data_IF_601168937073
#
_entry.id   IF_601168937073
#
_cell.length_a   1.000
_cell.length_b   1.000
_cell.length_c   1.000
_cell.angle_alpha   90.00
_cell.angle_beta   90.00
_cell.angle_gamma   90.00
#
_symmetry.space_group_name_H-M   'P 1'
#
loop_
_entity.id
_entity.type
_entity.pdbx_description
1 polymer ?
#
# COMPACT_ATOMS: atom_id res chain seq x y z
N UNK A 1 4.46 -27.90 -7.04
CA UNK A 1 3.55 -27.13 -7.71
C UNK A 1 3.90 -27.44 -9.58
N UNK A 2 2.82 -27.89 -10.73
CA UNK A 2 2.91 -27.88 -11.71
C UNK A 2 2.87 -26.64 -12.37
N UNK A 3 3.16 -26.73 -13.88
CA UNK A 3 3.05 -25.11 -14.62
C UNK A 3 1.60 -25.22 -14.93
N UNK A 4 1.15 -25.99 -15.11
CA UNK A 4 -0.80 -26.16 -15.33
C UNK A 4 -1.56 -25.88 -14.00
N UNK A 5 -1.29 -26.47 -12.70
CA UNK A 5 -2.32 -26.17 -11.48
C UNK A 5 -1.39 -24.57 -11.42
N UNK A 6 -0.42 -23.85 -11.22
CA UNK A 6 0.05 -22.72 -11.17
C UNK A 6 -0.80 -21.70 -11.89
N UNK A 7 -1.44 -22.36 -13.29
CA UNK A 7 -1.85 -21.21 -14.12
C UNK A 7 -3.50 -21.24 -13.91
N UNK A 8 -3.73 -22.05 -13.18
CA UNK A 8 -5.12 -21.93 -12.81
C UNK A 8 -5.53 -21.43 -11.43
N UNK A 9 -4.34 -21.74 -10.66
CA UNK A 9 -4.85 -20.59 -9.38
C UNK A 9 -4.55 -18.81 -10.11
N UNK A 10 -3.35 -18.75 -10.76
CA UNK A 10 -3.37 -17.67 -10.69
C UNK A 10 -4.86 -16.71 -11.44
N UNK A 11 -5.20 -17.68 -12.38
CA UNK A 11 -6.03 -17.20 -12.98
C UNK A 11 -7.69 -17.52 -12.11
N UNK A 12 -8.08 -18.37 -10.97
CA UNK A 12 -8.52 -18.50 -9.75
C UNK A 12 -8.78 -17.33 -8.80
N UNK A 13 -7.25 -16.50 -8.42
CA UNK A 13 -6.64 -15.90 -7.63
C UNK A 13 -7.49 -14.49 -8.25
N UNK A 14 -6.98 -14.32 -9.57
CA UNK A 14 -7.35 -12.87 -10.52
C UNK A 14 -8.84 -12.52 -10.68
N UNK A 15 -9.89 -13.65 -11.01
CA UNK A 15 -11.28 -13.59 -11.29
C UNK A 15 -11.39 -13.59 -9.66
N UNK A 16 -10.98 -14.03 -8.74
CA UNK A 16 -11.91 -13.50 -6.62
C UNK A 16 -11.00 -12.24 -6.52
N UNK A 17 -10.42 -11.59 -6.92
CA UNK A 17 -9.56 -10.12 -6.49
C UNK A 17 -10.85 -9.16 -7.25
N UNK A 18 -11.09 -9.49 -8.67
CA UNK A 18 -12.16 -8.68 -9.16
C UNK A 18 -13.60 -9.13 -9.25
N UNK A 19 -14.16 -9.97 -8.54
CA UNK A 19 -15.37 -10.22 -7.90
C UNK A 19 -15.38 -9.01 -6.69
N UNK A 20 -14.46 -9.42 -5.47
CA UNK A 20 -14.39 -8.83 -4.47
C UNK A 20 -14.30 -7.31 -4.73
N UNK A 21 -13.17 -6.74 -5.46
CA UNK A 21 -13.27 -5.37 -6.23
C UNK A 21 -14.63 -4.76 -6.18
N UNK A 22 -15.36 -5.64 -7.09
CA UNK A 22 -16.61 -4.97 -7.90
C UNK A 22 -17.80 -5.15 -6.41
N UNK A 23 -18.08 -6.16 -5.85
CA UNK A 23 -18.38 -6.06 -4.76
C UNK A 23 -18.32 -5.14 -3.64
N UNK A 24 -17.15 -4.73 -3.25
CA UNK A 24 -16.65 -3.37 -2.46
C UNK A 24 -17.20 -1.99 -3.50
N UNK A 25 -17.57 -2.02 -4.85
CA UNK A 25 -17.67 -0.52 -5.07
C UNK A 25 -16.44 -0.26 -6.17
N UNK A 26 -15.43 -0.93 -5.82
CA UNK A 26 -14.22 -0.70 -6.18
C UNK A 26 -13.68 -0.46 -8.19
N UNK A 27 -13.72 0.73 -8.09
CA UNK A 27 -13.77 0.50 -9.73
C UNK A 27 -12.27 -0.29 -10.38
N UNK A 28 -12.39 -0.65 -11.32
CA UNK A 28 -11.20 -1.27 -12.23
C UNK A 28 -10.25 -0.97 -12.29
N UNK A 29 -10.17 0.30 -11.98
CA UNK A 29 -8.94 0.95 -12.74
C UNK A 29 -8.56 1.66 -11.21
N UNK A 30 -9.23 1.77 -10.22
CA UNK A 30 -8.98 2.43 -9.13
C UNK A 30 -7.85 1.87 -8.37
N UNK A 31 -6.82 1.84 -6.98
CA UNK A 31 -6.35 1.25 -6.16
C UNK A 31 -7.68 1.23 -5.18
N UNK A 32 -6.44 0.44 -3.85
CA UNK A 32 -7.51 -0.29 -3.26
C UNK A 32 -7.14 0.23 -1.87
N UNK A 33 -7.76 0.98 -1.20
CA UNK A 33 -7.65 0.26 0.46
C UNK A 33 -7.91 -1.16 1.26
N UNK A 34 -6.89 -1.60 1.40
CA UNK A 34 -6.74 -3.06 1.94
C UNK A 34 -8.11 -3.27 3.09
N UNK A 35 -7.36 -2.19 4.08
CA UNK A 35 -8.15 -2.56 5.26
C UNK A 35 -10.06 -2.13 5.33
N UNK A 36 -10.32 -1.16 4.54
CA UNK A 36 -11.58 -1.16 4.01
C UNK A 36 -12.35 -2.14 3.49
N UNK A 37 -11.47 -2.58 2.51
CA UNK A 37 -12.05 -3.95 2.11
C UNK A 37 -11.78 -5.36 2.75
N UNK A 38 -11.14 -5.53 3.71
CA UNK A 38 -11.14 -6.83 4.76
C UNK A 38 -12.33 -6.36 5.80
N UNK A 39 -12.66 -4.90 5.77
CA UNK A 39 -13.61 -4.64 7.39
C UNK A 39 -15.23 -4.62 6.06
N UNK A 40 -15.14 -4.56 5.07
CA UNK A 40 -16.50 -4.44 4.35
C UNK A 40 -16.54 -6.25 3.73
N UNK A 41 -15.36 -7.29 3.81
CA UNK A 41 -15.30 -8.64 3.94
C UNK A 41 -15.96 -9.26 5.17
N UNK A 42 -16.19 -8.35 6.35
CA UNK A 42 -16.70 -9.21 7.47
C UNK A 42 -15.13 -9.39 8.59
N UNK A 43 -13.74 -8.97 8.27
CA UNK A 43 -12.68 -9.38 9.33
C UNK A 43 -12.38 -8.05 9.73
N UNK A 44 -12.01 -8.27 11.39
CA UNK A 44 -12.28 -7.34 12.31
C UNK A 44 -10.59 -7.00 11.92
N UNK A 45 -9.79 -5.94 11.68
CA UNK A 45 -8.41 -5.30 11.75
C UNK A 45 -8.09 -4.79 12.49
N UNK A 46 -6.75 -5.49 12.82
CA UNK A 46 -5.92 -4.86 14.47
C UNK A 46 -4.53 -5.22 14.13
N UNK A 47 -4.05 -3.99 14.17
CA UNK A 47 -2.56 -3.89 14.50
C UNK A 47 -2.21 -4.19 16.01
N UNK A 48 -0.84 -5.16 16.04
CA UNK A 48 -0.23 -5.65 17.43
C UNK A 48 1.17 -5.34 16.99
N UNK A 49 2.04 -5.48 18.01
CA UNK A 49 3.50 -6.26 17.99
C UNK A 49 3.65 -7.03 17.75
N UNK A 50 3.99 -7.53 16.51
CA UNK A 50 4.44 -8.65 15.91
C UNK A 50 5.57 -8.87 15.84
N UNK A 51 6.72 -9.28 16.54
CA UNK A 51 8.06 -8.99 16.19
C UNK A 51 8.88 -10.82 15.55
N UNK A 52 7.84 -11.25 15.36
CA UNK A 52 8.54 -12.74 14.59
C UNK A 52 7.66 -12.59 13.30
N UNK A 53 6.58 -12.17 13.24
CA UNK A 53 5.11 -12.69 12.36
C UNK A 53 5.15 -11.16 11.25
N UNK A 54 4.75 -11.28 10.37
CA UNK A 54 3.95 -10.84 9.37
C UNK A 54 2.34 -10.18 9.72
N UNK A 55 1.50 -11.02 9.43
CA UNK A 55 0.07 -10.95 10.54
C UNK A 55 -0.15 -12.39 10.03
N UNK A 56 -1.45 -12.62 10.45
CA UNK A 56 -2.07 -13.88 11.34
C UNK A 56 -3.89 -13.81 10.62
N UNK A 57 -4.39 -14.88 10.39
CA UNK A 57 -5.75 -14.35 10.11
C UNK A 57 -6.64 -15.23 10.56
N UNK A 58 -7.74 -15.33 11.50
CA UNK A 58 -8.38 -16.20 12.63
C UNK A 58 -9.80 -16.01 12.02
N UNK A 59 -10.11 -17.43 11.61
CA UNK A 59 -11.54 -17.10 11.49
C UNK A 59 -12.69 -17.50 13.02
N UNK A 60 -11.94 -17.35 13.73
CA UNK A 60 -12.91 -17.77 14.73
C UNK A 60 -12.51 -17.03 16.70
N UNK A 61 -13.51 -16.36 17.23
CA UNK A 61 -14.75 -16.56 17.00
C UNK A 61 -15.38 -15.76 16.08
N UNK A 62 -14.98 -14.45 15.81
CA UNK A 62 -15.53 -13.51 14.51
C UNK A 62 -13.81 -13.18 13.62
N UNK A 63 -14.09 -13.66 12.34
CA UNK A 63 -12.91 -13.40 11.42
C UNK A 63 -12.14 -12.27 11.75
N UNK A 64 -10.49 -12.27 12.13
CA UNK A 64 -10.19 -11.20 12.08
C UNK A 64 -8.90 -11.53 11.84
N UNK A 65 -8.51 -10.03 10.78
CA UNK A 65 -6.88 -9.82 10.51
C UNK A 65 -5.74 -9.29 11.42
N UNK A 66 -4.75 -9.95 11.76
CA UNK A 66 -3.95 -8.90 12.65
C UNK A 66 -2.68 -8.76 12.03
N UNK A 67 -2.23 -7.51 12.05
CA UNK A 67 -1.14 -7.16 11.34
C UNK A 67 0.30 -6.69 12.37
N UNK A 68 1.33 -6.74 12.21
CA UNK A 68 2.33 -6.41 12.86
C UNK A 68 2.19 -4.86 12.25
N UNK A 69 2.45 -4.11 13.51
CA UNK A 69 2.59 -3.09 13.72
C UNK A 69 3.94 -2.01 13.12
N UNK A 70 5.10 -3.04 13.36
CA UNK A 70 6.48 -2.11 13.22
C UNK A 70 6.68 -2.45 11.58
N UNK A 71 5.69 -2.88 10.59
CA UNK A 71 5.96 -3.51 9.55
C UNK A 71 5.59 -2.06 8.26
N UNK A 72 6.83 -1.83 7.68
CA UNK A 72 6.58 -0.84 6.69
C UNK A 72 5.12 -1.08 5.98
N UNK A 73 4.16 0.57 5.57
CA UNK A 73 2.87 0.35 5.23
C UNK A 73 2.70 -0.65 4.25
N UNK A 74 3.38 -0.70 3.13
CA UNK A 74 2.97 -1.16 1.79
C UNK A 74 3.15 -2.60 1.85
N UNK A 75 4.21 -3.47 3.45
CA UNK A 75 4.07 -4.68 3.33
C UNK A 75 2.88 -4.94 4.48
N UNK A 76 2.47 -4.22 5.39
CA UNK A 76 1.13 -4.19 6.04
C UNK A 76 -0.04 -4.47 5.32
N UNK A 77 -0.01 -3.42 3.86
CA UNK A 77 -1.08 -3.43 3.17
C UNK A 77 -1.34 -5.01 2.09
N UNK A 78 0.15 -5.25 2.12
CA UNK A 78 0.24 -6.80 1.31
C UNK A 78 -0.14 -8.08 2.38
N UNK A 79 0.34 -8.16 3.38
CA UNK A 79 -0.18 -9.11 4.36
C UNK A 79 -1.39 -9.05 5.03
N UNK A 80 -2.21 -7.81 5.17
CA UNK A 80 -3.39 -7.52 4.91
C UNK A 80 -4.36 -8.40 4.11
N UNK A 81 -3.92 -7.82 2.86
CA UNK A 81 -4.53 -8.11 1.45
C UNK A 81 -4.65 -10.39 1.14
N UNK A 82 -3.32 -11.12 1.72
CA UNK A 82 -2.94 -11.79 1.42
C UNK A 82 -3.87 -12.51 2.50
N UNK A 83 -3.53 -12.44 4.01
CA UNK A 83 -4.86 -12.93 5.21
C UNK A 83 -6.31 -12.97 4.37
N UNK A 84 -6.64 -12.11 3.80
CA UNK A 84 -7.96 -11.91 3.35
C UNK A 84 -8.24 -12.62 2.29
N UNK A 85 -7.25 -12.99 2.00
CA UNK A 85 -7.24 -13.95 0.68
C UNK A 85 -7.20 -15.83 1.27
N UNK A 86 -6.63 -15.58 2.38
CA UNK A 86 -7.30 -16.97 3.18
C UNK A 86 -8.44 -16.80 3.65
N UNK A 87 -8.67 -16.21 3.81
CA UNK A 87 -10.90 -15.58 4.51
C UNK A 87 -11.55 -15.81 3.38
N UNK A 88 -11.31 -15.29 2.19
CA UNK A 88 -11.99 -15.32 1.06
C UNK A 88 -11.76 -17.01 0.20
N UNK A 89 -10.77 -17.98 0.15
CA UNK A 89 -10.68 -19.20 -0.12
C UNK A 89 -11.06 -19.99 0.78
N UNK A 90 -11.49 -19.86 2.51
CA UNK A 90 -11.75 -20.37 3.33
C UNK A 90 -10.77 -21.30 3.72
N UNK A 91 -9.46 -20.97 4.01
CA UNK A 91 -8.27 -21.85 4.23
C UNK A 91 -7.82 -22.28 5.44
N UNK A 92 -9.14 -21.48 6.59
CA UNK A 92 -9.01 -22.05 7.99
C UNK A 92 -7.62 -21.32 8.62
N UNK A 93 -7.69 -21.40 9.71
CA UNK A 93 -6.62 -20.19 10.28
C UNK A 93 -5.03 -20.25 9.90
N UNK A 94 -4.79 -19.18 9.77
CA UNK A 94 -3.22 -18.78 8.82
C UNK A 94 -2.28 -18.24 10.02
N UNK A 95 -1.02 -18.19 10.36
CA UNK A 95 0.26 -17.56 10.63
C UNK A 95 0.58 -17.36 9.71
N UNK A 96 0.85 -15.70 9.28
CA UNK A 96 2.76 -15.71 8.30
C UNK A 96 3.57 -15.14 8.90
N UNK A 97 4.79 -16.24 9.21
CA UNK A 97 5.63 -16.15 9.85
C UNK A 97 6.82 -15.04 8.87
N UNK A 98 7.49 -14.25 9.51
CA UNK A 98 8.56 -13.37 8.98
C UNK A 98 9.55 -14.52 7.69
N UNK A 99 9.38 -14.13 6.36
CA UNK A 99 9.86 -14.36 5.51
C UNK A 99 11.47 -13.66 5.17
N UNK A 100 12.69 -14.54 5.86
CA UNK A 100 13.79 -14.02 5.65
C UNK A 100 14.36 -13.78 4.22
N UNK A 101 13.76 -12.67 3.76
CA UNK A 101 14.51 -11.85 2.39
C UNK A 101 14.45 -12.86 1.37
N UNK A 102 14.13 -13.49 1.19
CA UNK A 102 14.11 -15.01 -0.14
C UNK A 102 12.94 -15.01 -0.29
N UNK A 103 12.15 -14.41 -1.28
CA UNK A 103 11.01 -14.89 -1.68
C UNK A 103 11.01 -16.63 -2.18
N UNK A 104 10.95 -17.32 -1.14
CA UNK A 104 10.62 -18.78 -1.71
C UNK A 104 9.35 -19.10 -1.97
N UNK A 105 9.22 -19.60 -4.11
CA UNK A 105 8.16 -19.57 -4.39
C UNK A 105 7.63 -20.73 -3.59
N UNK A 106 6.68 -20.21 -2.74
CA UNK A 106 5.65 -21.31 -1.80
C UNK A 106 5.58 -22.45 -2.60
N UNK A 107 5.66 -24.16 -1.98
CA UNK A 107 4.86 -25.24 -2.72
C UNK A 107 3.29 -24.89 -1.90
N UNK A 108 3.20 -24.78 -1.48
CA UNK A 108 1.70 -24.67 -0.47
C UNK A 108 0.80 -24.17 -2.05
N UNK A 109 -0.31 -24.22 -2.63
CA UNK A 109 -1.05 -24.06 -3.10
C UNK A 109 -2.46 -22.77 -2.31
N UNK A 110 -2.85 -22.90 -1.25
CA UNK A 110 -3.38 -21.91 -0.58
C UNK A 110 -2.56 -20.44 -0.52
N UNK A 111 -0.88 -20.75 -0.19
CA UNK A 111 -0.06 -19.58 0.28
C UNK A 111 0.05 -19.07 -1.13
N UNK A 112 0.00 -19.93 -2.41
CA UNK A 112 0.66 -19.45 -3.53
C UNK A 112 -0.78 -18.50 -3.43
N UNK A 113 -1.98 -18.99 -3.75
CA UNK A 113 -2.92 -18.20 -4.12
C UNK A 113 -3.61 -17.61 -3.38
N UNK A 114 -3.36 -17.69 -2.06
CA UNK A 114 -3.46 -16.17 -1.19
C UNK A 114 -2.64 -14.89 -1.78
N UNK A 115 -1.47 -15.35 -2.08
CA UNK A 115 -0.11 -14.04 -2.94
C UNK A 115 -0.96 -13.84 -4.46
N UNK A 116 -1.08 -14.51 -4.42
CA UNK A 116 -1.49 -14.20 -6.58
C UNK A 116 -2.86 -13.18 -5.98
N UNK A 117 -3.94 -13.44 -4.96
CA UNK A 117 -5.03 -12.85 -4.62
C UNK A 117 -4.64 -11.62 -4.15
N UNK A 118 -3.90 -11.10 -3.38
CA UNK A 118 -3.52 -10.15 -2.55
C UNK A 118 -2.62 -9.16 -3.79
N UNK A 119 -1.76 -9.64 -4.90
CA UNK A 119 -1.38 -9.09 -5.79
C UNK A 119 -2.14 -8.56 -6.77
N UNK A 120 -3.09 -9.31 -7.26
CA UNK A 120 -4.19 -8.66 -8.02
C UNK A 120 -5.71 -7.59 -7.41
N UNK A 121 -5.53 -8.14 -6.20
CA UNK A 121 -6.75 -6.97 -5.59
C UNK A 121 -5.70 -5.69 -5.04
N UNK A 122 -4.65 -5.55 -4.68
CA UNK A 122 -4.13 -4.28 -4.97
C UNK A 122 -3.65 -4.25 -6.59
N UNK A 123 -3.14 -4.77 -7.12
CA UNK A 123 -2.47 -4.02 -8.21
C UNK A 123 -2.97 -4.94 -9.84
N UNK A 124 -4.52 -4.89 -9.64
CA UNK A 124 -4.75 -5.09 -11.02
C UNK A 124 -4.03 -5.09 -12.40
N UNK A 125 -4.14 -5.87 -13.50
CA UNK A 125 -3.71 -5.63 -14.65
C UNK A 125 -4.27 -3.98 -15.07
N UNK A 126 -5.73 -4.10 -15.06
CA UNK A 126 -6.73 -2.61 -15.51
C UNK A 126 -6.07 -1.32 -14.61
N UNK A 127 -5.99 -1.77 -13.32
CA UNK A 127 -5.76 -0.89 -12.85
C UNK A 127 -4.04 0.25 -12.95
N UNK A 128 -3.01 -1.01 -12.77
CA UNK A 128 -1.74 -0.48 -13.86
C UNK A 128 -1.68 -0.03 -14.88
N UNK A 129 -2.37 -0.24 -16.09
CA UNK A 129 -2.44 0.01 -17.44
C UNK A 129 -3.15 1.09 -17.27
N UNK A 130 -3.87 1.10 -16.67
CA UNK A 130 -4.68 3.01 -16.35
C UNK A 130 -3.84 4.17 -15.55
N UNK A 131 -2.93 3.82 -14.85
CA UNK A 131 -2.06 4.63 -13.84
C UNK A 131 -0.94 4.66 -14.80
N UNK A 132 -0.44 4.20 -15.53
CA UNK A 132 0.48 4.53 -17.22
C UNK A 132 -0.05 5.95 -18.01
N UNK A 133 -1.27 5.02 -18.22
CA UNK A 133 -1.98 5.99 -19.06
C UNK A 133 -2.23 7.32 -18.79
N UNK A 134 -2.86 7.35 -17.69
CA UNK A 134 -3.69 8.76 -17.14
C UNK A 134 -2.45 9.43 -17.09
N UNK A 135 -0.96 9.29 -16.28
CA UNK A 135 0.16 9.88 -16.39
C UNK A 135 1.20 9.77 -17.32
N UNK A 136 0.77 9.53 -18.44
CA UNK A 136 1.21 9.54 -19.57
C UNK A 136 2.72 8.88 -19.76
N UNK A 137 2.93 7.48 -19.09
CA UNK A 137 4.16 6.93 -18.78
C UNK A 137 4.75 5.85 -19.50
N UNK A 138 5.48 6.03 -20.35
CA UNK A 138 6.21 4.63 -21.26
C UNK A 138 6.46 3.85 -20.44
N UNK A 139 5.83 2.53 -20.20
CA UNK A 139 6.29 1.29 -19.43
C UNK A 139 7.65 0.70 -19.59
N UNK A 140 8.56 1.55 -20.77
CA UNK A 140 9.61 0.80 -21.93
C UNK A 140 10.38 1.44 -21.00
N UNK A 141 10.12 3.20 -20.56
CA UNK A 141 11.58 3.79 -20.17
C UNK A 141 10.78 4.24 -18.67
N UNK A 142 10.41 3.79 -17.84
CA UNK A 142 10.15 4.05 -16.54
C UNK A 142 11.16 4.24 -15.93
N UNK A 143 11.34 5.15 -15.23
CA UNK A 143 12.20 5.82 -13.92
C UNK A 143 11.82 5.31 -12.29
N UNK A 144 13.04 5.14 -11.84
CA UNK A 144 12.60 4.67 -10.29
C UNK A 144 11.90 5.52 -9.55
N UNK A 145 11.97 6.70 -9.56
CA UNK A 145 10.77 8.11 -8.84
C UNK A 145 9.58 7.35 -9.24
N UNK A 146 9.26 7.38 -10.64
CA UNK A 146 7.79 6.91 -11.21
C UNK A 146 6.74 5.49 -10.81
N UNK A 147 8.30 4.34 -10.48
CA UNK A 147 7.52 3.73 -9.87
C UNK A 147 7.66 3.70 -8.46
N UNK A 148 7.94 4.79 -7.76
CA UNK A 148 7.86 4.96 -6.19
C UNK A 148 6.35 5.75 -6.20
N UNK A 149 6.37 6.77 -7.14
CA UNK A 149 4.95 7.40 -7.15
C UNK A 149 3.71 6.81 -7.49
N UNK A 150 3.94 5.25 -8.42
CA UNK A 150 2.93 4.41 -8.60
C UNK A 150 3.00 3.34 -7.41
N UNK A 151 4.11 3.34 -6.57
CA UNK A 151 3.95 2.38 -5.62
C UNK A 151 3.21 2.77 -4.38
N UNK A 152 3.76 3.69 -4.03
CA UNK A 152 2.47 4.88 -3.33
C UNK A 152 1.16 4.97 -2.97
N UNK A 153 0.85 5.00 -4.54
CA UNK A 153 -0.67 5.46 -5.47
C UNK A 153 -1.39 3.88 -5.13
N UNK A 154 -0.71 2.55 -5.11
CA UNK A 154 -1.00 1.47 -4.81
C UNK A 154 -0.97 1.10 -3.52
N UNK A 155 -0.37 2.01 -2.50
CA UNK A 155 -0.24 1.46 -1.09
C UNK A 155 0.45 0.24 -1.23
N UNK A 156 1.78 -0.24 -2.04
CA UNK A 156 2.86 -1.00 -2.09
C UNK A 156 4.28 -0.60 -1.90
N UNK A 157 4.69 -1.92 -1.86
CA UNK A 157 6.57 -1.80 -1.54
C UNK A 157 6.75 -1.69 -3.23
N UNK A 158 7.84 -0.67 -3.35
CA UNK A 158 8.46 -0.68 -4.57
C UNK A 158 8.63 -1.42 -5.21
N UNK A 159 9.80 -2.65 -4.47
CA UNK A 159 9.81 -3.77 -5.18
C UNK A 159 8.75 -4.71 -5.75
N UNK A 160 7.61 -4.87 -4.66
CA UNK A 160 6.24 -5.39 -5.27
C UNK A 160 5.52 -5.50 -6.03
N UNK A 161 5.60 -3.86 -6.58
CA UNK A 161 4.78 -3.43 -7.90
C UNK A 161 6.13 -3.79 -8.90
N UNK A 162 7.34 -3.69 -8.87
CA UNK A 162 8.59 -4.02 -9.79
C UNK A 162 7.76 -5.74 -10.30
N UNK A 163 7.87 -6.62 -9.24
CA UNK A 163 8.05 -8.17 -9.40
C UNK A 163 6.48 -8.48 -9.56
N UNK A 164 5.65 -7.33 -9.54
CA UNK A 164 3.88 -7.67 -10.28
C UNK A 164 3.92 -7.34 -11.43
N UNK A 165 4.91 -6.43 -11.50
CA UNK A 165 4.85 -5.71 -13.30
C UNK A 165 5.55 -6.88 -14.05
N UNK A 166 6.69 -7.07 -13.84
CA UNK A 166 7.44 -8.62 -14.48
C UNK A 166 7.03 -9.73 -14.10
N UNK A 167 6.62 -10.28 -13.17
CA UNK A 167 6.33 -11.96 -13.40
C UNK A 167 5.14 -12.06 -13.23
N UNK A 168 4.21 -11.33 -13.11
CA UNK A 168 2.77 -11.68 -13.09
C UNK A 168 2.09 -11.19 -14.09
N UNK A 169 2.83 -9.75 -14.60
CA UNK A 169 1.52 -8.93 -15.54
C UNK A 169 2.92 -9.21 -17.11
N UNK A 170 3.54 -9.19 -16.73
CA UNK A 170 4.66 -9.62 -18.70
C UNK A 170 4.90 -8.08 -18.76
N UNK A 171 4.32 -6.90 -17.73
CA UNK A 171 4.89 -5.48 -18.36
C UNK A 171 6.03 -4.93 -18.59
N UNK A 172 7.52 -5.46 -18.25
CA UNK A 172 9.01 -5.23 -17.96
C UNK A 172 8.97 -6.46 -18.47
N UNK A 173 10.22 -6.39 -18.97
CA UNK A 173 11.32 -7.26 -19.29
C UNK A 173 12.26 -7.16 -18.20
N UNK A 174 13.08 -8.34 -18.41
CA UNK A 174 14.02 -8.85 -16.85
C UNK A 174 15.11 -7.75 -17.29
N UNK A 175 15.54 -7.35 -18.31
CA UNK A 175 16.47 -5.97 -18.36
C UNK A 175 16.26 -4.75 -17.77
N UNK A 176 15.17 -4.26 -17.62
CA UNK A 176 14.31 -2.86 -17.19
C UNK A 176 14.06 -3.20 -15.53
N UNK A 177 13.83 -4.60 -15.38
CA UNK A 177 13.45 -4.89 -14.18
C UNK A 177 14.95 -4.83 -13.20
N UNK A 178 16.04 -5.47 -13.94
CA UNK A 178 17.01 -5.50 -13.11
C UNK A 178 17.73 -4.12 -12.62
N UNK A 179 17.50 -3.25 -13.81
CA UNK A 179 17.48 -1.89 -13.84
C UNK A 179 17.29 -1.13 -12.89
N UNK A 180 15.78 -1.43 -12.46
CA UNK A 180 14.57 -0.45 -11.75
C UNK A 180 15.30 -0.94 -10.00
N UNK A 181 15.82 -2.61 -10.17
CA UNK A 181 15.66 -3.12 -8.84
C UNK A 181 17.27 -2.71 -8.09
N UNK A 182 18.20 -1.85 -9.22
CA UNK A 182 19.63 -1.29 -8.72
C UNK A 182 19.69 -0.40 -7.67
N UNK A 183 18.08 0.45 -7.73
CA UNK A 183 17.90 1.59 -7.37
C UNK A 183 16.96 1.17 -5.95
N UNK A 184 17.51 1.12 -4.64
CA UNK A 184 17.12 1.10 -3.51
C UNK A 184 16.40 2.32 -3.13
N UNK A 185 15.35 1.75 -2.83
CA UNK A 185 14.17 2.97 -1.39
C UNK A 185 14.52 3.72 -0.96
N UNK A 186 15.54 3.27 -0.16
CA UNK A 186 16.68 4.20 0.83
C UNK A 186 17.03 5.14 -0.09
N UNK A 187 17.71 4.91 -0.81
CA UNK A 187 18.34 6.18 -1.73
C UNK A 187 17.53 7.41 -2.60
N UNK A 188 16.14 6.72 -2.73
CA UNK A 188 15.29 7.86 -2.99
C UNK A 188 14.60 8.56 -1.82
N UNK A 189 14.47 7.94 -0.51
CA UNK A 189 13.91 8.38 0.89
C UNK A 189 15.03 9.74 0.85
N UNK A 190 16.58 9.30 0.83
CA UNK A 190 17.47 10.24 1.25
C UNK A 190 17.76 11.21 0.31
N UNK A 191 17.15 11.36 -0.72
CA UNK A 191 17.00 12.78 -1.72
C UNK A 191 16.00 13.16 -1.16
N UNK A 192 15.27 12.94 -0.44
CA UNK A 192 13.92 13.42 0.01
C UNK A 192 13.82 14.39 1.84
N UNK A 193 15.22 13.83 2.04
CA UNK A 193 15.40 14.05 3.74
C UNK A 193 14.43 13.15 4.33
N UNK A 194 13.95 11.96 4.02
CA UNK A 194 13.11 11.11 4.62
C UNK A 194 13.90 9.72 5.38
N UNK A 195 13.25 9.68 6.61
CA UNK A 195 14.03 8.58 7.63
C UNK A 195 13.96 7.85 7.35
N UNK A 196 15.51 6.68 7.25
CA UNK A 196 15.18 5.38 6.59
C UNK A 196 14.10 4.58 7.53
N UNK A 197 13.64 4.93 8.67
CA UNK A 197 12.55 4.27 8.76
C UNK A 197 11.23 4.41 9.14
N UNK A 198 11.62 5.86 8.11
CA UNK A 198 9.50 6.73 7.98
C UNK A 198 9.34 6.33 6.47
N UNK A 199 8.30 6.07 6.08
CA UNK A 199 7.74 6.16 4.59
C UNK A 199 8.01 7.46 3.87
N UNK A 200 8.02 7.93 2.64
CA UNK A 200 8.07 8.45 1.44
C UNK A 200 7.29 7.87 0.84
N UNK A 201 5.88 9.22 1.22
CA UNK A 201 4.33 9.28 0.09
C UNK A 201 4.86 10.03 -1.18
N UNK A 202 4.45 9.76 -2.28
CA UNK A 202 4.59 10.79 -3.52
C UNK A 202 2.88 10.51 -3.86
N UNK A 203 2.64 12.15 -3.71
CA UNK A 203 1.24 12.29 -4.43
C UNK A 203 0.87 13.05 -5.25
N UNK A 204 0.44 12.69 -6.38
CA UNK A 204 0.19 13.46 -7.91
C UNK A 204 -1.13 13.59 -7.95
N UNK A 205 -0.97 14.51 -9.31
CA UNK A 205 -2.63 14.97 -9.54
C UNK A 205 -3.63 13.85 -9.63
N UNK A 206 -3.65 12.57 -9.38
CA UNK A 206 -4.00 11.68 -9.72
C UNK A 206 -4.85 10.82 -8.50
N UNK A 207 -4.51 11.72 -7.52
CA UNK A 207 -4.66 11.26 -6.17
C UNK A 207 -5.98 11.90 -5.76
N UNK A 208 -6.61 12.74 -6.36
CA UNK A 208 -7.97 13.25 -6.58
C UNK A 208 -9.09 12.12 -5.87
N UNK A 209 -9.60 12.67 -4.52
CA UNK A 209 -10.98 11.93 -3.53
C UNK A 209 -10.13 10.82 -3.67
N UNK A 210 -9.22 10.95 -2.90
CA UNK A 210 -8.57 9.65 -2.26
C UNK A 210 -7.95 10.00 -0.86
N UNK A 211 -8.12 9.06 -0.11
CA UNK A 211 -6.67 8.99 1.43
C UNK A 211 -5.26 8.94 1.05
N UNK A 212 -5.04 9.96 1.87
CA UNK A 212 -3.45 9.83 2.16
C UNK A 212 -3.24 9.52 3.23
N UNK A 213 -2.81 8.36 3.31
CA UNK A 213 -2.29 7.63 4.81
C UNK A 213 -0.73 7.84 4.86
N UNK A 214 -0.59 8.00 6.24
CA UNK A 214 0.96 8.06 6.89
C UNK A 214 1.27 7.99 8.64
N UNK A 215 1.99 7.85 8.59
CA UNK A 215 2.27 8.07 10.38
C UNK A 215 3.30 8.66 10.71
N UNK A 216 3.55 9.23 11.97
CA UNK A 216 3.84 10.52 12.73
C UNK A 216 5.46 10.22 11.75
N UNK A 217 6.41 11.25 10.90
CA UNK A 217 8.02 10.70 10.56
C UNK A 217 7.45 10.41 9.56
N UNK A 218 6.90 10.22 8.78
CA UNK A 218 6.90 9.88 7.34
C UNK A 218 6.47 11.55 6.62
N UNK A 219 7.16 11.21 5.26
CA UNK A 219 7.68 12.23 5.09
C UNK A 219 6.59 11.90 3.22
N UNK A 220 6.09 13.14 3.16
CA UNK A 220 4.99 13.50 2.10
C UNK A 220 5.49 14.65 1.03
N UNK A 221 5.30 13.77 -0.40
CA UNK A 221 5.89 14.97 -1.45
C UNK A 221 4.53 15.37 -2.39
N UNK A 222 4.29 16.49 -2.50
CA UNK A 222 2.95 16.88 -2.92
C UNK A 222 3.41 17.71 -4.35
N UNK A 223 2.35 17.58 -5.31
CA UNK A 223 2.40 18.14 -6.68
C UNK A 223 2.63 19.76 -6.50
N UNK A 224 3.33 20.49 -6.86
CA UNK A 224 3.75 22.26 -6.86
C UNK A 224 2.04 22.48 -7.14
N UNK A 225 1.93 24.03 -6.64
CA UNK A 225 0.23 24.32 -6.36
C UNK A 225 -0.10 23.60 -5.09
N UNK A 226 -0.06 22.71 -4.71
CA UNK A 226 -0.90 22.45 -3.80
C UNK A 226 -0.83 22.92 -2.42
N UNK A 227 -1.93 23.48 -1.40
CA UNK A 227 -1.66 23.93 -0.38
C UNK A 227 -2.35 22.66 0.29
N UNK A 228 -1.38 23.07 1.81
CA UNK A 228 -1.73 22.21 3.09
C UNK A 228 -2.61 23.47 3.78
N UNK A 229 -3.85 22.59 4.63
CA UNK A 229 -4.70 22.95 5.75
C UNK A 229 -3.27 23.08 6.39
N UNK A 230 -3.40 24.40 7.10
CA UNK A 230 -2.74 25.30 8.54
C UNK A 230 -3.22 24.09 9.51
N UNK A 231 -2.71 23.33 9.95
CA UNK A 231 -2.33 22.55 11.28
C UNK A 231 -1.16 21.99 11.69
N UNK A 232 -1.19 21.65 13.11
CA UNK A 232 -0.03 21.56 13.61
C UNK A 232 0.61 20.23 13.35
N UNK A 233 -0.07 19.44 12.69
CA UNK A 233 -0.07 17.97 12.23
C UNK A 233 1.06 17.50 11.46
N UNK A 234 1.18 18.69 10.87
CA UNK A 234 1.98 18.16 9.34
C UNK A 234 2.95 19.53 9.71
N UNK A 235 4.21 19.66 9.39
CA UNK A 235 5.49 21.00 8.48
C UNK A 235 5.73 20.53 7.47
N UNK A 236 5.93 21.78 6.68
CA UNK A 236 6.59 22.16 5.52
C UNK A 236 7.70 22.16 5.85
N UNK A 237 8.80 21.24 5.06
CA UNK A 237 9.96 20.85 5.32
C UNK A 237 10.78 21.71 4.00
N UNK A 238 11.27 20.88 3.15
CA UNK A 238 12.05 22.01 2.00
C UNK A 238 11.08 21.46 0.62
N UNK A 239 11.50 22.11 -0.67
CA UNK A 239 11.37 22.09 -1.92
C UNK A 239 12.49 21.38 -2.74
N UNK A 240 11.99 19.90 -3.25
CA UNK A 240 13.28 19.29 -3.59
C UNK A 240 12.90 18.93 -5.26
N UNK A 241 13.45 19.32 -6.16
CA UNK A 241 13.46 19.50 -7.67
C UNK A 241 11.66 20.03 -8.26
N UNK A 242 11.89 20.96 -7.16
CA UNK A 242 10.23 21.95 -7.29
C UNK A 242 9.04 21.69 -6.96
N UNK A 243 9.52 20.58 -6.31
CA UNK A 243 7.83 19.83 -5.50
C UNK A 243 8.08 20.26 -4.01
N UNK A 244 7.26 20.42 -2.74
CA UNK A 244 6.79 20.55 -1.49
C UNK A 244 7.20 19.49 -1.40
N UNK A 245 8.05 19.37 0.24
CA UNK A 245 7.76 18.39 1.17
C UNK A 245 7.23 18.61 2.07
N UNK A 246 6.38 17.96 3.10
CA UNK A 246 6.09 17.44 4.34
C UNK A 246 6.34 16.86 5.30
N UNK A 247 6.61 16.68 6.46
CA UNK A 247 6.78 15.66 7.45
C UNK A 247 5.26 15.48 8.20
N UNK A 248 4.72 14.49 8.74
CA UNK A 248 3.99 13.92 9.63
C UNK A 248 4.66 14.38 11.10
N UNK A 249 4.54 14.96 11.58
CA UNK A 249 4.48 15.74 13.40
C UNK A 249 3.25 15.21 14.50
N UNK A 250 2.62 14.81 14.21
CA UNK A 250 1.30 14.00 15.21
C UNK A 250 0.12 13.86 14.27
N UNK A 251 -0.33 12.80 15.11
CA UNK A 251 -2.15 12.12 14.57
C UNK A 251 -2.99 13.01 14.25
N UNK A 252 -3.96 12.69 13.34
CA UNK A 252 -5.45 12.99 13.26
C UNK A 252 -5.61 13.21 11.54
N UNK A 253 -6.58 14.32 10.97
CA UNK A 253 -6.96 14.40 9.82
C UNK A 253 -6.62 15.79 9.37
N UNK A 254 -5.91 16.00 7.98
CA UNK A 254 -5.68 17.19 7.76
C UNK A 254 -6.37 17.21 6.22
N UNK A 255 -6.71 18.49 5.21
CA UNK A 255 -6.93 18.73 4.10
C UNK A 255 -5.71 18.81 3.36
N UNK A 256 -5.69 18.66 2.29
CA UNK A 256 -4.26 18.85 0.97
C UNK A 256 -5.56 19.55 0.00
N UNK A 257 -5.54 20.63 -1.07
CA UNK A 257 -6.33 21.01 -1.82
C UNK A 257 -5.57 21.91 -2.83
N UNK A 258 -5.70 22.62 -4.13
CA UNK A 258 -5.24 23.36 -4.77
C UNK A 258 -6.53 24.28 -5.19
N UNK A 259 -5.52 25.53 -5.07
CA UNK A 259 -6.49 26.79 -5.44
C UNK A 259 -7.14 27.06 -6.56
N UNK A 260 -7.00 26.92 -7.76
CA UNK A 260 -7.52 26.84 -8.84
C UNK A 260 -8.25 25.81 -9.12
N UNK A 261 -8.21 24.34 -8.73
CA UNK A 261 -9.02 23.32 -9.39
C UNK A 261 -9.96 22.39 -8.28
N UNK A 262 -10.43 21.97 -8.69
CA UNK A 262 -11.11 21.05 -7.75
C UNK A 262 -10.41 19.85 -7.18
N UNK A 263 -9.21 19.72 -7.05
CA UNK A 263 -8.12 18.56 -6.44
C UNK A 263 -8.19 18.88 -5.03
N UNK A 264 -8.41 17.85 -4.51
CA UNK A 264 -8.25 17.99 -2.93
C UNK A 264 -8.02 16.62 -2.17
N UNK A 265 -7.00 15.87 -1.12
CA UNK A 265 -7.19 14.77 -0.79
C UNK A 265 -7.27 15.43 1.06
N UNK A 266 -7.72 14.18 1.75
CA UNK A 266 -7.51 13.79 2.78
C UNK A 266 -6.35 12.97 3.34
N UNK A 267 -5.26 13.99 4.37
CA UNK A 267 -4.68 12.94 4.61
C UNK A 267 -4.71 12.82 6.31
N UNK A 268 -4.61 11.48 6.38
CA UNK A 268 -4.67 10.79 7.15
C UNK A 268 -3.83 10.30 8.05
N UNK A 269 -3.38 10.60 9.70
CA UNK A 269 -2.16 10.52 9.82
C UNK A 269 -2.42 9.76 11.15
N UNK A 270 -1.54 8.32 11.24
CA UNK A 270 -1.95 7.54 12.36
C UNK A 270 -0.70 7.77 13.24
N UNK A 271 -0.57 7.45 14.62
CA UNK A 271 0.79 7.26 15.71
C UNK A 271 1.73 6.17 15.07
N UNK A 272 2.84 6.48 14.99
CA UNK A 272 4.00 5.90 14.97
C UNK A 272 3.62 4.22 15.34
N UNK A 273 3.92 2.92 14.34
CA UNK A 273 3.15 1.20 15.39
C UNK A 273 2.50 1.51 16.15
N UNK A 274 1.65 2.10 15.54
CA UNK A 274 0.06 1.87 16.49
C UNK A 274 -0.37 0.45 16.53
N UNK A 275 -1.24 0.39 17.40
CA UNK A 275 -1.58 -0.77 18.73
C UNK A 275 -3.36 -0.42 18.73
N UNK A 276 -3.93 -1.37 18.09
CA UNK A 276 -5.40 -1.57 18.11
C UNK A 276 -6.25 -1.86 17.12
N UNK A 277 -7.45 -1.63 16.82
CA UNK A 277 -8.70 -1.72 15.77
C UNK A 277 -8.26 -0.51 14.96
N UNK A 278 -8.41 -1.01 13.17
CA UNK A 278 -7.70 -0.46 12.44
C UNK A 278 -8.04 0.80 12.27
N UNK A 279 -9.72 0.57 12.65
CA UNK A 279 -10.81 2.45 12.49
C UNK A 279 -10.38 3.35 12.94
N UNK A 280 -9.66 2.90 14.41
CA UNK A 280 -9.40 3.88 15.49
C UNK A 280 -8.33 5.37 15.11
N UNK A 281 -7.17 4.40 14.05
CA UNK A 281 -5.60 4.45 14.03
C UNK A 281 -5.58 5.75 13.86
N UNK A 282 -6.36 6.64 12.92
CA UNK A 282 -6.40 8.24 13.13
C UNK A 282 -7.62 9.20 14.02
N UNK A 283 -7.87 8.49 14.72
CA UNK A 283 -8.67 9.85 15.71
C UNK A 283 -7.78 9.92 16.58
N UNK A 284 -8.12 11.51 16.85
CA UNK A 284 -7.26 12.24 17.92
C UNK A 284 -7.43 11.84 19.31
N UNK A 285 -6.50 11.78 20.17
CA UNK A 285 -6.34 11.27 21.35
C UNK A 285 -6.82 12.66 22.33
N UNK A 286 -8.42 12.00 23.14
CA UNK A 286 -8.72 12.94 23.99
C UNK A 286 -7.11 13.49 24.99
N UNK A 287 -6.39 13.29 25.58
CA UNK A 287 -5.51 13.52 26.11
C UNK A 287 -4.34 14.11 25.90
N UNK A 288 -4.36 14.51 24.22
CA UNK A 288 -3.40 15.20 24.37
C UNK A 288 -3.48 16.46 23.40
N UNK A 289 -5.08 16.65 23.48
CA UNK A 289 -5.30 18.23 23.13
C UNK A 289 -5.42 18.90 24.32
N UNK A 290 -5.01 18.32 25.69
CA UNK A 290 -5.22 19.13 27.36
C UNK A 290 -3.81 18.98 27.68
N UNK A 291 -3.06 19.17 26.53
CA UNK A 291 -1.41 19.56 27.04
C UNK A 291 -0.83 20.96 26.16
#
# INVERSE_FOLDING_TARGET
MDPHTRKQLVLKAAARAEHIRAKCGISPTSSVDPISVAEQRGCEVIYMSLPSLEGVYSPAPRPAIVLGSERPAGRRAYTCTHELGHHEFKHGERVEELKNGKSQMTKDPDEFLADMFAANLLMSQASIRHALKVRSLDIKKIEPMQVLCLASFFGVGYGTLIDQMTFTLGLLNHELRDHLRKVKPKDIKARFDCAPSSELIVVDAFWQGRAVDLEVGDTLVLHPGIIMEDKPRILRNKVIDGQPTFKAVARGLIRAYHNSNDWAVNIRIAPKQYAGLAQYRFLDDPEEDLK
#
